data_IF_222337298383
#
_entry.id   IF_222337298383
#
_cell.length_a   1.000
_cell.length_b   1.000
_cell.length_c   1.000
_cell.angle_alpha   90.00
_cell.angle_beta   90.00
_cell.angle_gamma   90.00
#
_symmetry.space_group_name_H-M   'P 1'
#
loop_
_entity.id
_entity.type
_entity.pdbx_description
1 polymer ?
#
# COMPACT_ATOMS: atom_id res chain seq x y z
N UNK A 1 3.79 -4.64 -0.60
CA UNK A 1 4.02 -6.54 -0.25
C UNK A 1 3.87 -6.86 0.97
N UNK A 2 3.48 -6.11 2.17
CA UNK A 2 3.54 -5.83 3.45
C UNK A 2 2.70 -7.08 4.13
N UNK A 3 1.15 -7.32 3.23
CA UNK A 3 0.47 -8.14 3.69
C UNK A 3 1.24 -9.33 3.84
N UNK A 4 1.81 -9.99 2.22
CA UNK A 4 2.49 -11.13 1.89
C UNK A 4 3.44 -11.11 2.64
N UNK A 5 4.33 -10.43 3.42
CA UNK A 5 5.28 -10.26 4.18
C UNK A 5 4.68 -10.91 5.86
N UNK A 6 3.74 -10.29 6.30
CA UNK A 6 3.13 -10.58 7.62
C UNK A 6 1.89 -12.31 7.29
N UNK A 7 2.39 -12.76 6.48
CA UNK A 7 1.98 -14.65 6.40
C UNK A 7 2.72 -15.18 6.84
N UNK A 8 2.47 -15.84 7.95
CA UNK A 8 3.52 -16.13 9.09
C UNK A 8 3.51 -17.60 7.72
N UNK A 9 4.51 -17.87 7.71
CA UNK A 9 5.36 -19.00 6.97
C UNK A 9 4.77 -20.50 7.70
N UNK A 10 4.37 -20.70 8.62
CA UNK A 10 3.16 -22.46 8.68
C UNK A 10 1.65 -22.34 8.06
N UNK A 11 1.40 -21.24 7.75
CA UNK A 11 0.12 -20.78 7.18
C UNK A 11 0.09 -20.49 5.39
N UNK A 12 1.14 -20.54 4.88
CA UNK A 12 1.42 -20.80 3.53
C UNK A 12 0.95 -21.76 2.88
N UNK A 13 0.01 -21.96 2.20
CA UNK A 13 -0.53 -23.44 1.53
C UNK A 13 0.57 -23.55 0.93
N UNK A 14 0.75 -25.04 0.43
CA UNK A 14 1.52 -25.76 -0.73
C UNK A 14 1.61 -25.81 -2.15
N UNK A 15 1.02 -25.05 -2.61
CA UNK A 15 0.57 -24.62 -4.10
C UNK A 15 0.34 -23.18 -3.84
N UNK A 16 1.22 -22.61 -5.18
CA UNK A 16 0.99 -21.07 -5.57
C UNK A 16 -0.88 -20.75 -5.65
N UNK A 17 -1.46 -21.82 -6.50
CA UNK A 17 -2.85 -21.78 -6.70
C UNK A 17 -3.75 -21.45 -5.42
N UNK A 18 -3.41 -22.26 -4.28
CA UNK A 18 -4.17 -22.80 -3.06
C UNK A 18 -3.72 -20.51 -1.90
N UNK A 19 -2.29 -20.25 -2.50
CA UNK A 19 -1.91 -19.10 -1.73
C UNK A 19 -2.59 -18.40 -2.51
N UNK A 20 -2.83 -18.08 -3.47
CA UNK A 20 -3.81 -17.22 -4.08
C UNK A 20 -5.19 -17.20 -4.15
N UNK A 21 -5.84 -18.41 -4.11
CA UNK A 21 -7.22 -18.44 -3.69
C UNK A 21 -7.43 -18.30 -1.87
N UNK A 22 -6.35 -18.52 -1.24
CA UNK A 22 -6.36 -18.51 0.43
C UNK A 22 -6.12 -16.47 0.18
N UNK A 23 -5.63 -15.74 -0.36
CA UNK A 23 -5.45 -14.52 -0.21
C UNK A 23 -6.57 -13.57 -0.75
N UNK A 24 -7.34 -14.47 -1.74
CA UNK A 24 -8.65 -14.10 -2.39
C UNK A 24 -9.84 -13.66 -1.14
N UNK A 25 -9.62 -15.23 -0.59
CA UNK A 25 -10.69 -15.37 0.19
C UNK A 25 -10.46 -14.31 1.41
N UNK A 26 -9.28 -14.28 2.28
CA UNK A 26 -8.85 -12.84 3.24
C UNK A 26 -9.06 -12.12 2.49
N UNK A 27 -9.06 -11.13 1.07
CA UNK A 27 -9.79 -10.14 0.90
C UNK A 27 -11.23 -10.09 0.97
N UNK A 28 -11.96 -10.80 0.34
CA UNK A 28 -13.33 -11.29 0.83
C UNK A 28 -13.80 -11.31 1.82
N UNK A 29 -13.53 -11.59 3.14
CA UNK A 29 -13.72 -12.00 4.15
C UNK A 29 -13.45 -10.00 5.18
N UNK A 30 -12.54 -9.64 4.47
CA UNK A 30 -12.36 -8.30 4.88
C UNK A 30 -13.18 -7.27 4.64
N UNK A 31 -13.74 -7.44 3.25
CA UNK A 31 -14.77 -6.78 2.02
C UNK A 31 -15.84 -7.04 3.03
N UNK A 32 -16.81 -8.13 3.49
CA UNK A 32 -17.83 -8.52 4.30
C UNK A 32 -17.88 -8.03 5.41
N UNK A 33 -16.55 -8.19 5.96
CA UNK A 33 -16.51 -7.86 7.83
C UNK A 33 -17.12 -6.03 7.54
N UNK A 34 -16.42 -5.23 6.77
CA UNK A 34 -16.14 -3.76 6.91
C UNK A 34 -17.46 -3.76 5.80
N UNK A 35 -18.39 -4.40 5.35
CA UNK A 35 -19.34 -3.91 4.33
C UNK A 35 -19.14 -3.35 3.60
N UNK A 36 -17.81 -2.98 3.30
CA UNK A 36 -17.45 -2.73 1.65
C UNK A 36 -17.91 -3.30 0.66
N UNK A 37 -18.27 -2.40 -0.45
CA UNK A 37 -18.65 -2.87 -1.82
C UNK A 37 -16.93 -3.13 -2.69
N UNK A 38 -16.22 -2.44 -2.83
CA UNK A 38 -14.92 -2.39 -3.37
C UNK A 38 -13.73 -2.17 -2.18
N UNK A 39 -12.82 -3.15 -3.01
CA UNK A 39 -11.15 -3.18 -2.25
C UNK A 39 -10.45 -2.87 -3.53
N UNK A 40 -9.32 -2.22 -3.49
CA UNK A 40 -8.38 -2.12 -4.34
C UNK A 40 -7.44 -2.48 -3.65
N UNK A 41 -6.89 -4.04 -4.10
CA UNK A 41 -5.13 -4.85 -3.78
C UNK A 41 -4.01 -3.70 -5.11
N UNK A 42 -2.80 -3.52 -3.90
CA UNK A 42 -2.19 -2.23 -4.42
C UNK A 42 -0.43 -2.90 -3.96
N UNK A 43 0.06 -2.64 -4.92
CA UNK A 43 1.33 -3.77 -4.63
C UNK A 43 2.09 -2.46 -5.19
N UNK A 44 3.43 -2.56 -4.63
CA UNK A 44 4.55 -1.86 -4.80
C UNK A 44 5.24 -2.08 -6.24
N UNK A 45 5.83 -1.18 -6.91
CA UNK A 45 6.69 -1.44 -8.06
C UNK A 45 7.89 -1.89 -7.68
N UNK A 46 8.70 -2.78 -8.44
CA UNK A 46 10.47 -3.17 -8.00
C UNK A 46 11.05 -2.89 -9.16
N UNK A 47 11.51 -1.71 -9.45
CA UNK A 47 12.20 -1.36 -10.20
C UNK A 47 13.96 -0.99 -10.15
N UNK A 48 14.58 -1.56 -11.18
CA UNK A 48 16.01 -1.97 -10.55
C UNK A 48 16.87 -0.50 -10.69
N UNK A 49 16.07 0.47 -10.93
CA UNK A 49 17.16 1.76 -10.37
C UNK A 49 15.99 2.62 -9.49
N UNK A 50 16.52 2.32 -7.97
CA UNK A 50 15.63 2.83 -7.63
C UNK A 50 16.32 3.25 -5.92
N UNK A 51 16.99 4.28 -5.18
CA UNK A 51 17.55 4.37 -4.04
C UNK A 51 17.24 3.00 -2.69
N UNK A 52 16.09 2.85 -2.98
CA UNK A 52 15.44 1.57 -2.17
C UNK A 52 16.28 0.17 -2.51
N UNK A 53 16.90 -0.04 -3.82
CA UNK A 53 17.65 -0.69 -3.91
C UNK A 53 18.64 -0.96 -3.23
N UNK A 54 19.53 -0.02 -2.74
CA UNK A 54 20.42 -0.32 -1.70
C UNK A 54 20.26 -0.93 -0.52
N UNK A 55 18.53 -0.50 -0.09
CA UNK A 55 18.58 -0.87 1.46
C UNK A 55 17.58 -2.43 1.19
N UNK A 56 16.68 -2.90 -0.01
CA UNK A 56 16.88 -3.88 -0.28
C UNK A 56 18.00 -4.84 -0.20
N UNK A 57 19.20 -4.83 -0.56
CA UNK A 57 20.12 -5.74 -1.24
C UNK A 57 21.19 -5.45 0.38
N UNK A 58 20.69 -4.51 1.27
CA UNK A 58 21.51 -4.98 2.54
C UNK A 58 20.40 -5.66 3.13
N UNK A 59 19.41 -5.54 3.24
CA UNK A 59 18.05 -6.50 3.61
C UNK A 59 18.34 -7.97 3.07
N UNK A 60 18.80 -8.15 1.88
CA UNK A 60 18.75 -9.07 1.19
C UNK A 60 20.48 -9.70 1.85
N UNK A 61 21.22 -9.52 2.24
CA UNK A 61 22.88 -9.95 2.63
C UNK A 61 22.37 -11.22 3.35
N UNK A 62 21.18 -11.95 3.56
CA UNK A 62 20.90 -13.71 4.14
C UNK A 62 21.06 -14.09 2.87
N UNK A 63 20.77 -13.56 1.47
CA UNK A 63 20.87 -13.95 0.36
C UNK A 63 19.01 -14.07 -0.05
N UNK A 64 18.58 -14.58 -1.27
CA UNK A 64 17.33 -14.33 -1.88
C UNK A 64 17.28 -15.70 -2.89
N UNK A 65 16.21 -16.35 -3.13
CA UNK A 65 16.00 -17.59 -3.82
C UNK A 65 15.21 -17.34 -5.03
N UNK A 66 15.85 -17.26 -6.03
CA UNK A 66 15.08 -16.80 -7.65
C UNK A 66 14.21 -17.89 -7.94
N UNK A 67 12.80 -17.63 -8.28
CA UNK A 67 11.55 -18.66 -8.42
C UNK A 67 11.33 -18.25 -9.36
N UNK A 68 11.05 -18.93 -10.49
CA UNK A 68 9.70 -18.45 -11.77
C UNK A 68 8.56 -19.03 -11.21
N UNK A 69 7.66 -18.44 -11.72
CA UNK A 69 5.94 -19.26 -11.34
C UNK A 69 5.50 -19.48 -12.54
N UNK A 70 5.38 -20.78 -13.29
CA UNK A 70 4.85 -21.31 -14.47
C UNK A 70 3.36 -21.57 -14.64
N UNK A 71 3.30 -21.95 -12.76
CA UNK A 71 2.02 -22.88 -12.84
C UNK A 71 1.12 -22.90 -11.39
N UNK A 72 -0.43 -23.26 -10.99
CA UNK A 72 -0.56 -22.91 -10.07
C UNK A 72 -0.25 -24.06 -8.72
N UNK A 73 -0.36 -25.29 -9.56
CA UNK A 73 0.12 -26.42 -8.76
C UNK A 73 1.42 -26.53 -8.53
N UNK A 74 2.23 -25.66 -9.50
CA UNK A 74 3.70 -25.38 -8.29
C UNK A 74 3.75 -25.23 -7.04
N UNK A 75 4.58 -26.02 -5.79
CA UNK A 75 5.03 -25.55 -4.98
C UNK A 75 5.45 -24.59 -4.59
N UNK A 76 5.02 -23.96 -3.00
CA UNK A 76 5.27 -22.48 -2.17
C UNK A 76 6.94 -22.31 -2.40
N UNK A 77 7.70 -22.14 -2.06
CA UNK A 77 9.00 -21.55 -1.60
C UNK A 77 8.83 -21.89 -0.25
N UNK A 78 9.76 -23.08 0.43
CA UNK A 78 9.74 -23.43 1.76
C UNK A 78 10.67 -22.47 2.51
N UNK A 79 11.61 -21.38 1.65
CA UNK A 79 12.61 -20.45 1.90
C UNK A 79 11.88 -18.90 2.06
N UNK A 80 10.26 -19.16 2.01
CA UNK A 80 9.41 -17.95 1.53
C UNK A 80 9.75 -16.35 2.10
N UNK A 81 10.65 -16.68 3.02
CA UNK A 81 11.25 -14.83 3.73
C UNK A 81 12.59 -14.57 2.28
N UNK A 82 13.24 -15.21 2.03
CA UNK A 82 14.09 -15.53 0.77
C UNK A 82 13.52 -15.26 -0.59
N UNK A 83 12.46 -16.22 -0.91
CA UNK A 83 11.67 -15.42 -1.77
C UNK A 83 11.33 -14.03 -2.38
N UNK A 84 10.57 -13.66 -0.95
CA UNK A 84 10.17 -12.51 -0.79
C UNK A 84 11.33 -11.10 -0.97
N UNK A 85 12.78 -11.78 -0.74
CA UNK A 85 13.60 -10.80 -0.82
C UNK A 85 14.26 -10.03 -2.04
N UNK A 86 13.57 -11.14 -2.95
CA UNK A 86 14.17 -10.96 -4.78
C UNK A 86 12.97 -10.22 -4.88
N UNK A 87 12.91 -8.78 -5.81
CA UNK A 87 11.87 -7.94 -6.38
C UNK A 87 11.51 -8.71 -7.73
N UNK A 88 12.17 -9.35 -8.37
CA UNK A 88 11.88 -10.20 -9.62
C UNK A 88 10.33 -11.37 -9.31
N UNK A 89 10.80 -11.95 -8.54
CA UNK A 89 9.85 -13.13 -7.92
C UNK A 89 8.54 -12.30 -6.98
N UNK A 90 8.77 -10.98 -6.74
CA UNK A 90 7.78 -10.58 -6.00
C UNK A 90 6.29 -10.04 -7.37
N UNK A 91 6.93 -9.34 -8.27
CA UNK A 91 6.68 -9.12 -9.39
C UNK A 91 6.06 -10.40 -9.89
N UNK A 92 6.41 -11.48 -10.14
CA UNK A 92 5.91 -12.95 -10.76
C UNK A 92 4.79 -13.42 -10.06
N UNK A 93 5.22 -12.93 -8.67
CA UNK A 93 4.05 -13.20 -7.55
C UNK A 93 2.66 -12.62 -7.76
N UNK A 94 3.21 -11.15 -7.54
CA UNK A 94 1.65 -10.42 -8.52
C UNK A 94 1.22 -10.87 -9.59
N UNK A 95 2.04 -10.86 -10.15
CA UNK A 95 0.87 -11.24 -11.60
C UNK A 95 0.65 -12.35 -12.39
N UNK A 96 1.18 -13.41 -11.13
CA UNK A 96 0.33 -15.03 -11.07
C UNK A 96 -0.95 -14.29 -10.15
N UNK A 97 -0.79 -14.07 -8.67
CA UNK A 97 -2.49 -13.91 -8.33
C UNK A 97 -3.63 -12.81 -9.13
N UNK A 98 -2.81 -11.90 -9.94
CA UNK A 98 -3.81 -10.99 -10.81
C UNK A 98 -4.52 -11.79 -11.84
N UNK A 99 -3.80 -12.82 -12.61
CA UNK A 99 -3.81 -13.71 -13.35
C UNK A 99 -5.25 -14.92 -12.70
N UNK A 100 -4.95 -15.13 -11.48
CA UNK A 100 -5.57 -16.23 -10.74
C UNK A 100 -6.85 -15.69 -10.85
N UNK A 101 -7.20 -14.41 -10.07
CA UNK A 101 -8.26 -14.04 -9.54
C UNK A 101 -8.97 -13.90 -10.57
N UNK A 102 -8.15 -13.23 -11.96
CA UNK A 102 -8.99 -12.95 -13.15
C UNK A 102 -9.69 -14.23 -13.78
N UNK A 103 -9.46 -15.16 -13.51
CA UNK A 103 -9.60 -16.60 -14.49
C UNK A 103 -11.09 -16.70 -13.49
N UNK A 104 -10.57 -16.81 -11.38
CA UNK A 104 -12.00 -17.85 -11.19
C UNK A 104 -12.79 -16.33 -11.10
N UNK A 105 -12.54 -15.49 -11.19
CA UNK A 105 -13.66 -14.49 -11.02
C UNK A 105 -14.76 -14.73 -12.83
N UNK A 106 -14.10 -14.77 -13.66
CA UNK A 106 -14.38 -14.80 -14.72
C UNK A 106 -15.90 -16.27 -14.88
N UNK A 107 -14.92 -17.46 -14.10
CA UNK A 107 -15.34 -18.30 -14.25
C UNK A 107 -16.55 -18.37 -13.43
N UNK A 108 -17.27 -17.36 -12.51
CA UNK A 108 -18.12 -17.14 -11.25
C UNK A 108 -18.87 -16.41 -12.05
N UNK A 109 -19.11 -15.19 -13.17
CA UNK A 109 -19.63 -14.75 -14.44
C UNK A 109 -20.21 -15.48 -15.75
N UNK A 110 -21.04 -16.25 -15.64
CA UNK A 110 -22.11 -17.00 -16.70
C UNK A 110 -23.21 -15.61 -16.98
N UNK A 111 -22.36 -15.18 -17.83
CA UNK A 111 -23.46 -13.86 -18.74
C UNK A 111 -23.80 -12.59 -17.97
N UNK A 112 -23.45 -11.52 -18.77
CA UNK A 112 -23.74 -10.06 -18.82
C UNK A 112 -24.19 -9.54 -17.74
N UNK A 113 -23.01 -8.88 -17.19
CA UNK A 113 -22.92 -7.95 -16.45
C UNK A 113 -21.51 -7.03 -16.47
N UNK A 114 -21.89 -6.05 -16.88
CA UNK A 114 -20.54 -5.45 -17.38
C UNK A 114 -19.10 -5.64 -16.10
N UNK A 115 -18.22 -5.87 -16.57
CA UNK A 115 -16.58 -6.09 -16.03
C UNK A 115 -16.00 -5.15 -15.58
N UNK A 116 -16.57 -4.20 -14.77
CA UNK A 116 -15.84 -3.00 -13.75
C UNK A 116 -14.82 -3.59 -13.04
N UNK A 117 -14.10 -4.75 -13.39
CA UNK A 117 -12.44 -5.15 -12.86
C UNK A 117 -11.90 -5.85 -14.00
N UNK A 118 -11.16 -4.54 -14.79
CA UNK A 118 -10.15 -4.89 -16.12
C UNK A 118 -9.48 -3.35 -15.63
N UNK A 119 -8.08 -3.88 -14.66
CA UNK A 119 -6.78 -3.55 -14.96
C UNK A 119 -6.81 -2.30 -14.95
N UNK A 120 -5.29 -1.77 -13.81
CA UNK A 120 -4.58 -0.76 -13.77
C UNK A 120 -5.08 0.55 -12.72
N UNK A 121 -4.27 0.66 -11.95
CA UNK A 121 -3.30 2.33 -11.98
C UNK A 121 -4.73 3.21 -10.98
N UNK A 122 -4.28 3.82 -9.97
CA UNK A 122 -4.47 5.11 -9.65
C UNK A 122 -5.65 5.81 -10.29
N UNK A 123 -6.98 6.33 -9.35
CA UNK A 123 -8.09 7.06 -10.04
C UNK A 123 -8.85 6.40 -10.93
N UNK A 124 -9.98 5.66 -10.68
CA UNK A 124 -11.47 6.66 -10.93
C UNK A 124 -12.13 6.37 -9.54
N UNK A 125 -12.86 7.42 -9.25
CA UNK A 125 -13.82 7.08 -7.70
C UNK A 125 -15.29 7.20 -8.67
N UNK A 126 -16.22 6.33 -7.87
CA UNK A 126 -17.38 6.67 -7.70
C UNK A 126 -18.52 5.68 -6.63
N UNK A 127 -18.63 6.63 -5.65
CA UNK A 127 -19.75 5.76 -5.13
C UNK A 127 -19.99 4.46 -4.23
N UNK A 128 -19.04 4.77 -3.22
CA UNK A 128 -19.07 3.96 -1.78
C UNK A 128 -17.05 4.06 -1.14
N UNK A 129 -17.75 3.75 -0.02
CA UNK A 129 -16.33 4.13 0.96
C UNK A 129 -15.26 3.01 0.67
N UNK A 130 -13.83 3.16 0.41
CA UNK A 130 -13.09 2.90 -0.07
C UNK A 130 -11.89 2.11 1.09
N UNK A 131 -11.46 0.84 1.35
CA UNK A 131 -11.15 0.31 2.35
C UNK A 131 -9.13 -0.10 2.03
N UNK A 132 -8.43 0.41 2.90
CA UNK A 132 -7.03 0.32 2.70
C UNK A 132 -6.65 -0.29 3.96
N UNK A 133 -5.95 -1.69 3.67
CA UNK A 133 -5.26 -2.39 4.59
C UNK A 133 -3.69 -2.52 4.16
N UNK A 134 -2.87 -1.47 5.28
CA UNK A 134 -1.30 -1.36 5.57
C UNK A 134 -0.76 -1.60 6.53
N UNK A 135 -0.05 -2.00 6.47
CA UNK A 135 0.97 -2.27 8.24
C UNK A 135 1.70 -1.13 8.32
N UNK A 136 1.95 -0.82 7.30
CA UNK A 136 3.43 0.81 6.90
C UNK A 136 2.38 1.44 7.16
N UNK A 137 3.15 2.98 8.33
CA UNK A 137 2.67 4.50 8.53
C UNK A 137 2.51 5.26 7.67
N UNK A 138 3.75 5.17 6.44
CA UNK A 138 3.59 6.16 5.33
C UNK A 138 2.83 6.04 4.75
N UNK A 139 1.64 4.95 4.36
CA UNK A 139 0.64 5.00 3.82
C UNK A 139 -0.64 5.44 4.50
N UNK A 140 -0.87 5.45 5.51
CA UNK A 140 -1.35 6.51 6.43
C UNK A 140 -1.55 8.31 5.92
N UNK A 141 -0.12 8.58 6.11
CA UNK A 141 0.35 9.93 5.97
C UNK A 141 0.08 10.20 4.57
N UNK A 142 0.03 9.93 3.75
CA UNK A 142 -0.76 9.62 2.35
C UNK A 142 -1.84 9.72 1.98
N UNK A 143 -2.82 8.64 2.99
CA UNK A 143 -4.06 8.71 2.80
C UNK A 143 -4.26 10.02 3.41
N UNK A 144 -4.10 10.79 4.44
CA UNK A 144 -5.30 12.12 5.14
C UNK A 144 -4.93 12.93 4.14
N UNK A 145 -3.94 14.00 3.37
CA UNK A 145 -3.87 14.55 2.71
C UNK A 145 -5.36 14.11 1.49
N UNK A 146 -5.01 12.61 0.90
CA UNK A 146 -5.74 12.14 -0.43
C UNK A 146 -7.39 11.96 -0.31
N UNK A 147 -7.79 12.58 1.29
CA UNK A 147 -9.41 12.14 1.67
C UNK A 147 -10.17 13.15 0.99
N UNK A 148 -9.70 14.62 1.00
CA UNK A 148 -10.17 15.62 0.45
C UNK A 148 -9.98 15.70 -1.43
N UNK A 149 -9.46 14.57 -1.91
CA UNK A 149 -9.51 14.46 -3.17
C UNK A 149 -10.66 13.43 -3.14
N UNK A 150 -10.67 12.85 -2.45
CA UNK A 150 -12.06 11.11 -2.27
C UNK A 150 -12.82 11.64 -2.10
N UNK A 151 -13.77 11.64 -2.56
CA UNK A 151 -15.60 11.74 -2.58
C UNK A 151 -16.11 10.15 -1.55
N UNK A 152 -15.61 9.54 -1.24
CA UNK A 152 -15.16 7.87 -0.52
C UNK A 152 -14.82 8.61 1.06
N UNK A 153 -15.04 7.79 1.62
CA UNK A 153 -14.76 7.61 2.86
C UNK A 153 -13.29 6.32 2.96
N UNK A 154 -12.21 6.72 3.49
CA UNK A 154 -10.80 5.95 3.55
C UNK A 154 -10.67 5.63 4.68
N UNK A 155 -10.37 4.43 4.64
CA UNK A 155 -10.53 3.79 6.66
C UNK A 155 -9.27 3.23 6.12
N UNK A 156 -8.25 3.40 7.41
CA UNK A 156 -7.18 2.47 7.49
C UNK A 156 -6.97 1.56 8.36
N UNK A 157 -6.98 0.38 8.06
CA UNK A 157 -6.63 -0.79 8.63
C UNK A 157 -5.54 -1.06 8.89
N UNK A 158 -4.94 -0.95 10.59
CA UNK A 158 -3.89 -1.12 11.19
C UNK A 158 -3.76 -2.12 12.61
N UNK A 159 -2.34 -2.22 13.19
CA UNK A 159 -2.41 -3.29 14.41
C UNK A 159 -1.96 -4.59 14.08
N UNK A 160 -1.82 -5.47 14.91
CA UNK A 160 -1.74 -6.90 14.72
C UNK A 160 -3.32 -7.60 14.97
N UNK A 161 -3.35 -8.60 14.99
CA UNK A 161 -4.69 -9.69 15.43
C UNK A 161 -5.14 -9.44 16.60
N UNK A 162 -4.98 -9.30 17.40
CA UNK A 162 -5.13 -8.64 18.88
C UNK A 162 -5.40 -7.17 19.40
N UNK A 163 -5.00 -6.48 18.55
CA UNK A 163 -5.13 -4.91 18.63
C UNK A 163 -5.18 -4.43 17.31
N UNK A 164 -6.17 -4.96 15.78
CA UNK A 164 -6.68 -4.44 15.15
C UNK A 164 -7.12 -3.38 15.28
N UNK A 165 -6.71 -2.12 14.42
CA UNK A 165 -7.47 -0.82 14.97
C UNK A 165 -7.76 -0.48 13.39
N UNK A 166 -9.32 -0.18 12.63
CA UNK A 166 -9.38 0.80 11.70
C UNK A 166 -9.60 2.26 12.14
N UNK A 167 -8.45 2.94 11.43
CA UNK A 167 -8.98 4.58 11.86
C UNK A 167 -9.64 4.76 10.26
N UNK A 168 -10.55 6.03 10.53
CA UNK A 168 -11.47 6.61 9.82
C UNK A 168 -10.67 7.77 9.38
N UNK A 169 -10.15 7.54 8.15
CA UNK A 169 -9.15 8.79 8.17
C UNK A 169 -9.72 10.11 7.86
N UNK A 170 -11.18 10.05 7.17
CA UNK A 170 -12.01 11.31 6.91
C UNK A 170 -12.24 12.13 8.76
N UNK A 171 -12.69 11.45 9.59
CA UNK A 171 -12.45 11.50 11.21
C UNK A 171 -10.98 12.29 11.44
N UNK A 172 -9.94 11.53 11.07
CA UNK A 172 -8.61 11.87 11.49
C UNK A 172 -8.91 13.51 10.91
N UNK A 173 -8.75 13.45 9.71
CA UNK A 173 -8.96 15.01 8.73
C UNK A 173 -9.53 15.68 9.55
N UNK A 174 -10.74 15.55 9.95
CA UNK A 174 -11.71 16.62 10.74
C UNK A 174 -11.14 16.96 12.06
N UNK A 175 -10.67 16.10 12.96
CA UNK A 175 -9.93 16.32 14.07
C UNK A 175 -8.23 16.82 13.92
N UNK A 176 -7.64 17.15 12.92
CA UNK A 176 -6.17 17.23 12.60
C UNK A 176 -6.53 18.80 11.99
N UNK A 177 -6.74 18.39 11.14
CA UNK A 177 -7.58 19.97 9.86
C UNK A 177 -6.84 19.55 8.80
N UNK A 178 -7.22 20.22 7.49
CA UNK A 178 -6.92 19.65 6.37
C UNK A 178 -5.29 20.40 6.28
N UNK A 179 -5.21 21.36 6.62
CA UNK A 179 -3.75 22.64 6.28
C UNK A 179 -2.59 21.79 7.10
N UNK A 180 -2.80 21.32 8.01
CA UNK A 180 -2.32 20.30 8.87
C UNK A 180 -1.65 19.03 8.16
N UNK A 181 -3.11 18.31 7.80
CA UNK A 181 -2.58 17.01 7.23
C UNK A 181 -1.93 17.31 5.73
N UNK A 182 -2.00 18.64 5.27
CA UNK A 182 -1.71 18.81 4.10
C UNK A 182 0.29 18.91 4.04
N UNK A 183 0.59 19.45 5.48
CA UNK A 183 1.95 19.76 5.94
C UNK A 183 2.11 18.23 5.81
N UNK A 184 1.71 17.27 6.41
CA UNK A 184 2.56 15.86 7.11
C UNK A 184 3.17 15.10 5.97
N UNK A 185 2.72 15.11 4.17
CA UNK A 185 4.01 14.60 3.40
C UNK A 185 5.08 15.44 3.52
N UNK A 186 5.27 16.55 3.60
CA UNK A 186 6.59 17.18 3.68
C UNK A 186 6.71 16.81 4.77
N UNK A 187 6.60 16.91 5.69
CA UNK A 187 6.94 16.47 7.30
C UNK A 187 7.58 15.23 6.95
N UNK A 188 6.95 14.39 6.31
CA UNK A 188 7.70 12.83 6.29
C UNK A 188 8.62 12.72 5.56
N UNK A 189 8.67 13.23 4.48
CA UNK A 189 9.68 13.49 3.70
C UNK A 189 10.98 13.99 4.34
N UNK A 190 10.88 15.41 4.77
CA UNK A 190 11.74 16.18 5.56
C UNK A 190 12.42 15.12 6.83
N UNK A 191 11.59 14.53 7.37
CA UNK A 191 12.10 13.57 8.91
C UNK A 191 12.50 12.46 8.84
N UNK A 192 12.44 11.74 7.50
CA UNK A 192 12.83 10.58 6.39
C UNK A 192 11.91 9.59 6.54
N UNK A 193 11.74 9.47 4.57
CA UNK A 193 10.96 8.33 4.28
C UNK A 193 12.05 7.72 3.66
N UNK A 194 11.70 6.92 3.23
CA UNK A 194 12.18 5.58 2.37
C UNK A 194 13.18 6.13 1.38
N UNK A 195 13.26 7.17 1.01
CA UNK A 195 14.13 8.28 -0.01
C UNK A 195 14.56 9.05 0.82
N UNK A 196 14.98 9.63 2.25
CA UNK A 196 15.77 10.16 3.01
C UNK A 196 15.88 9.84 4.29
N UNK A 197 16.96 10.13 4.51
CA UNK A 197 17.89 9.86 5.91
C UNK A 197 16.74 10.41 6.94
N UNK A 198 16.54 9.83 8.46
CA UNK A 198 16.07 10.45 9.84
C UNK A 198 17.35 11.22 10.66
N UNK A 199 16.84 12.04 11.54
CA UNK A 199 17.57 12.48 11.89
C UNK A 199 17.62 12.29 13.17
N UNK A 200 19.32 11.74 13.52
CA UNK A 200 19.85 11.57 14.37
C UNK A 200 19.35 11.60 15.95
N UNK A 201 18.89 10.36 16.53
CA UNK A 201 17.94 10.66 18.02
C UNK A 201 16.88 11.65 17.97
N UNK A 202 16.05 11.89 16.90
CA UNK A 202 14.99 12.91 16.93
C UNK A 202 13.56 12.34 15.73
N UNK A 203 12.53 11.41 16.64
CA UNK A 203 11.16 10.79 15.81
C UNK A 203 10.29 11.94 15.30
N UNK A 204 9.96 11.37 14.47
CA UNK A 204 9.11 11.82 13.67
C UNK A 204 7.62 12.77 14.63
N UNK A 205 7.34 12.24 15.90
CA UNK A 205 6.16 12.66 16.73
C UNK A 205 6.81 14.06 17.19
N UNK A 206 8.10 13.98 17.62
CA UNK A 206 9.09 15.16 17.39
C UNK A 206 8.36 16.55 17.26
N UNK A 207 9.09 16.01 16.01
CA UNK A 207 8.89 17.33 14.66
C UNK A 207 7.27 17.66 14.38
N UNK A 208 5.80 16.18 14.68
CA UNK A 208 4.90 16.88 14.09
C UNK A 208 4.64 17.63 15.73
N UNK A 209 4.91 17.32 17.04
CA UNK A 209 4.60 18.70 18.01
C UNK A 209 4.92 20.08 17.78
N UNK A 210 6.38 19.93 17.07
CA UNK A 210 6.81 21.26 16.65
C UNK A 210 5.80 21.80 14.76
N UNK A 211 5.55 21.32 14.24
CA UNK A 211 5.04 21.62 13.04
C UNK A 211 3.67 21.78 13.52
N UNK A 212 2.45 21.37 14.37
CA UNK A 212 1.70 21.72 15.04
C UNK A 212 1.58 23.04 15.60
N UNK A 213 2.14 23.68 16.46
CA UNK A 213 2.62 24.51 17.29
C UNK A 213 3.17 26.03 16.11
N UNK A 214 3.28 25.42 15.17
CA UNK A 214 4.06 26.91 13.95
C UNK A 214 3.56 27.04 12.68
N UNK A 215 2.76 27.95 12.76
CA UNK A 215 2.06 28.00 11.25
C UNK A 215 2.97 28.11 10.18
N UNK A 216 4.19 28.70 10.14
CA UNK A 216 5.06 29.10 9.10
C UNK A 216 6.07 27.64 8.88
N UNK A 217 6.25 26.27 10.11
CA UNK A 217 6.50 25.25 9.42
C UNK A 217 5.23 24.51 8.31
N UNK A 218 4.16 24.76 9.19
CA UNK A 218 2.76 24.17 8.48
C UNK A 218 2.60 24.44 6.98
N UNK A 219 3.15 25.86 6.74
CA UNK A 219 2.80 26.47 5.13
C UNK A 219 4.03 25.69 4.41
N UNK A 220 5.26 25.97 5.10
CA UNK A 220 6.62 25.50 4.64
C UNK A 220 6.55 24.34 3.76
N UNK A 221 6.21 23.41 4.81
CA UNK A 221 6.01 22.03 4.52
C UNK A 221 5.18 21.37 3.65
N UNK A 222 3.78 22.47 3.16
CA UNK A 222 3.00 22.45 2.25
C UNK A 222 3.08 22.79 1.15
N UNK A 223 3.89 23.99 0.58
CA UNK A 223 4.34 24.33 0.16
C UNK A 223 5.55 23.28 -0.64
N UNK A 224 6.36 22.86 -0.14
CA UNK A 224 7.04 21.66 -0.90
C UNK A 224 6.59 21.36 -1.45
N UNK A 225 5.26 19.96 -1.26
CA UNK A 225 4.64 19.49 -1.51
C UNK A 225 4.00 20.03 -3.27
N UNK A 226 3.08 21.10 -2.78
CA UNK A 226 2.66 21.51 -4.22
C UNK A 226 3.28 21.98 -5.22
N UNK A 227 4.52 22.53 -4.82
CA UNK A 227 5.28 22.98 -5.60
C UNK A 227 5.17 22.11 -7.19
N UNK A 228 5.69 20.70 -6.76
CA UNK A 228 6.14 19.36 -7.70
C UNK A 228 4.46 19.39 -8.69
N UNK A 229 3.56 19.66 -8.21
CA UNK A 229 2.35 19.71 -9.09
C UNK A 229 2.19 20.49 -10.14
N UNK A 230 2.68 21.93 -9.41
CA UNK A 230 2.55 23.36 -10.45
C UNK A 230 3.77 22.56 -12.01
N UNK A 231 4.92 21.92 -11.40
CA UNK A 231 6.19 21.89 -12.19
C UNK A 231 5.39 20.96 -13.71
N UNK A 232 4.71 19.61 -13.17
CA UNK A 232 3.49 19.46 -14.18
C UNK A 232 3.03 19.56 -14.89
N UNK A 233 2.02 20.74 -14.51
CA UNK A 233 1.15 21.36 -15.44
C UNK A 233 1.94 22.08 -16.23
N UNK A 234 2.90 22.37 -16.60
CA UNK A 234 3.65 23.75 -17.29
C UNK A 234 4.21 22.80 -18.72
N UNK A 235 4.38 21.68 -18.45
CA UNK A 235 5.20 20.62 -19.81
C UNK A 235 4.32 20.52 -20.24
N UNK A 236 2.97 20.87 -20.57
CA UNK A 236 1.87 20.14 -21.43
C UNK A 236 1.26 21.47 -22.26
N UNK A 237 2.22 22.08 -23.18
CA UNK A 237 1.83 23.32 -23.81
C UNK A 237 3.03 23.18 -24.86
#
# INVERSE_FOLDING_TARGET
MAVLQCLKVAKIPPTFKELAQMILEMIVKIMLLYKSNRVDFVTDRYSDLSIKNCERNRRAAAGYQRIEIFSGDQKTPTQWKKFLNCGSNKEALVEFLFKSWCQAILSITTLEVHLFMAICVIIYVLATGHFQQSPDTDVAIISLPMQESCQANLFFATGNKDQERILDIRCMVEQVGPTLCASLIGLHAFTGCDSTSSFHGKGKPTFFHLVKENDRYVMALTQSFNTERAYHSVGST
#
